data_IF_524356808494
#
_entry.id   IF_524356808494
#
_cell.length_a   1.000
_cell.length_b   1.000
_cell.length_c   1.000
_cell.angle_alpha   90.00
_cell.angle_beta   90.00
_cell.angle_gamma   90.00
#
_symmetry.space_group_name_H-M   'P 1'
#
loop_
_entity.id
_entity.type
_entity.pdbx_description
1 polymer ?
#
# COMPACT_ATOMS: atom_id res chain seq x y z
N UNK A 1 -10.30 -39.43 12.09
CA UNK A 1 -10.60 -38.26 13.37
C UNK A 1 -9.37 -36.67 13.05
N UNK A 2 -9.87 -36.22 12.14
CA UNK A 2 -8.75 -35.04 11.29
C UNK A 2 -8.85 -33.59 12.35
N UNK A 3 -7.90 -33.70 13.35
CA UNK A 3 -7.65 -32.58 13.88
C UNK A 3 -7.93 -31.43 13.36
N UNK A 4 -8.82 -30.60 14.33
CA UNK A 4 -9.64 -29.90 14.28
C UNK A 4 -8.43 -28.25 14.34
N UNK A 5 -7.96 -27.86 13.28
CA UNK A 5 -6.99 -27.16 13.68
C UNK A 5 -7.77 -25.65 13.95
N UNK A 6 -7.35 -24.96 15.29
CA UNK A 6 -7.87 -23.72 15.62
C UNK A 6 -8.14 -23.01 14.95
N UNK A 7 -8.95 -22.50 14.61
CA UNK A 7 -9.15 -21.49 13.37
C UNK A 7 -9.47 -20.25 13.86
N UNK A 8 -8.20 -20.00 14.88
CA UNK A 8 -8.72 -18.56 16.01
C UNK A 8 -7.23 -17.84 15.44
N UNK A 9 -7.08 -17.69 14.27
CA UNK A 9 -6.12 -16.41 13.74
C UNK A 9 -5.62 -15.08 14.68
N UNK A 10 -6.86 -15.06 15.57
CA UNK A 10 -6.88 -13.55 16.55
C UNK A 10 -8.08 -13.93 17.75
N UNK A 11 -7.27 -12.98 18.77
CA UNK A 11 -8.40 -12.96 20.40
C UNK A 11 -8.86 -12.03 20.33
N UNK A 12 -10.36 -13.25 20.47
CA UNK A 12 -11.51 -12.25 20.19
C UNK A 12 -11.74 -11.86 21.85
N UNK A 13 -12.27 -10.10 22.27
CA UNK A 13 -12.73 -10.09 23.64
C UNK A 13 -13.92 -8.77 23.87
N UNK A 14 -14.44 -8.44 24.53
CA UNK A 14 -15.47 -7.60 24.97
C UNK A 14 -14.91 -6.48 25.78
N UNK A 15 -14.53 -5.48 25.14
CA UNK A 15 -14.21 -4.23 25.92
C UNK A 15 -15.47 -2.74 26.25
N UNK A 16 -15.64 -2.69 27.20
CA UNK A 16 -17.11 -1.57 27.46
C UNK A 16 -18.11 -1.50 26.58
N UNK A 17 -18.50 -3.33 26.51
CA UNK A 17 -19.60 -4.01 25.91
C UNK A 17 -19.60 -3.51 24.12
N UNK A 18 -18.64 -4.06 23.59
CA UNK A 18 -18.03 -3.94 21.75
C UNK A 18 -17.22 -5.15 22.25
N UNK A 19 -17.38 -5.73 21.03
CA UNK A 19 -16.30 -6.63 20.38
C UNK A 19 -15.92 -6.58 19.95
N UNK A 20 -14.28 -6.53 20.43
CA UNK A 20 -13.26 -6.17 19.96
C UNK A 20 -12.26 -7.58 19.63
N UNK A 21 -11.18 -7.34 18.62
CA UNK A 21 -10.14 -8.03 18.35
C UNK A 21 -9.04 -7.77 18.38
N UNK A 22 -7.99 -8.97 19.04
CA UNK A 22 -5.87 -8.16 18.78
C UNK A 22 -5.57 -9.02 17.86
N UNK A 23 -5.74 -7.51 16.85
CA UNK A 23 -4.84 -7.65 15.77
C UNK A 23 -2.97 -7.28 16.23
N UNK A 24 -2.23 -8.69 15.51
CA UNK A 24 -0.75 -8.26 15.44
C UNK A 24 -0.94 -8.59 13.62
N UNK A 25 0.51 -7.36 13.60
CA UNK A 25 0.49 -7.35 12.12
C UNK A 25 1.85 -6.69 12.10
N UNK A 26 2.90 -6.53 10.76
CA UNK A 26 3.79 -5.86 10.68
C UNK A 26 3.67 -4.76 9.71
N UNK A 27 3.75 -3.27 10.01
CA UNK A 27 3.41 -2.36 9.32
C UNK A 27 5.19 -1.54 8.94
N UNK A 28 5.29 -1.25 7.88
CA UNK A 28 6.54 -0.64 7.31
C UNK A 28 7.69 -1.24 8.33
N UNK A 29 8.12 -2.65 8.38
CA UNK A 29 8.89 -3.58 8.86
C UNK A 29 8.90 -3.55 10.77
N UNK A 30 8.20 -3.29 11.19
CA UNK A 30 7.16 -2.67 12.79
C UNK A 30 6.20 -3.63 13.13
N UNK A 31 6.10 -4.45 14.39
CA UNK A 31 5.51 -5.46 14.58
C UNK A 31 4.55 -4.46 15.46
N UNK A 32 3.30 -3.97 15.46
CA UNK A 32 1.88 -4.05 15.42
C UNK A 32 0.98 -4.58 16.22
N UNK A 33 0.57 -4.29 17.12
CA UNK A 33 -0.27 -5.42 17.94
C UNK A 33 -1.36 -3.98 18.52
N UNK A 34 -2.92 -4.01 18.23
CA UNK A 34 -3.67 -3.49 18.59
C UNK A 34 -5.15 -4.17 18.88
N UNK A 35 -5.89 -3.88 19.24
CA UNK A 35 -7.22 -4.11 20.09
C UNK A 35 -8.24 -3.07 19.04
N UNK A 36 -9.09 -3.86 17.86
CA UNK A 36 -9.61 -3.19 17.24
C UNK A 36 -11.22 -3.54 16.78
N UNK A 37 -12.17 -3.14 16.36
CA UNK A 37 -13.11 -3.52 15.77
C UNK A 37 -13.43 -4.56 14.94
N UNK A 38 -13.35 -5.47 14.60
CA UNK A 38 -13.38 -6.38 13.76
C UNK A 38 -13.78 -6.17 12.28
N UNK A 39 -15.16 -5.42 12.30
CA UNK A 39 -15.58 -4.28 11.30
C UNK A 39 -14.10 -3.46 10.58
N UNK A 40 -13.83 -3.13 11.35
CA UNK A 40 -12.74 -1.91 10.86
C UNK A 40 -11.99 -2.27 9.04
N UNK A 41 -12.03 -1.07 8.18
CA UNK A 41 -11.17 -1.38 7.19
C UNK A 41 -9.88 -1.48 7.77
N UNK A 42 -8.86 -2.04 6.71
CA UNK A 42 -7.44 -2.01 7.12
C UNK A 42 -7.06 -0.39 6.85
N UNK A 43 -7.59 0.44 5.88
CA UNK A 43 -7.60 1.82 5.29
C UNK A 43 -7.81 2.63 6.97
N UNK A 44 -8.90 2.71 7.39
CA UNK A 44 -9.02 3.12 9.05
C UNK A 44 -8.20 2.96 9.88
N UNK A 45 -7.38 1.49 10.17
CA UNK A 45 -6.58 1.49 10.81
C UNK A 45 -5.23 1.66 10.84
N UNK A 46 -4.93 1.86 9.43
CA UNK A 46 -4.02 2.55 8.84
C UNK A 46 -3.17 4.18 9.25
N UNK A 47 -4.74 4.95 8.90
CA UNK A 47 -4.90 5.81 9.01
C UNK A 47 -5.32 6.60 10.69
N UNK A 48 -6.15 5.79 11.02
CA UNK A 48 -6.86 6.55 12.14
C UNK A 48 -6.04 5.83 13.80
N UNK A 49 -6.09 4.43 13.53
CA UNK A 49 -5.03 3.82 14.32
C UNK A 49 -3.74 3.95 14.77
N UNK A 50 -2.94 4.52 13.42
CA UNK A 50 -1.46 4.39 12.77
C UNK A 50 -0.77 5.62 12.79
N UNK A 51 -2.09 6.65 12.49
CA UNK A 51 -1.43 7.64 12.20
C UNK A 51 -0.55 7.53 10.90
N UNK A 52 -0.91 7.06 9.79
CA UNK A 52 -0.31 6.41 8.82
C UNK A 52 -0.76 7.43 7.43
N UNK A 53 -0.87 8.71 7.43
CA UNK A 53 -2.03 9.37 6.78
C UNK A 53 -1.59 9.21 5.19
N UNK A 54 -0.39 8.98 4.84
CA UNK A 54 -0.28 8.52 3.35
C UNK A 54 -0.83 8.21 2.46
N UNK A 55 -1.54 7.02 3.27
CA UNK A 55 -2.90 6.22 2.41
C UNK A 55 -3.97 7.44 2.53
N UNK A 56 -4.49 7.23 0.84
CA UNK A 56 -5.42 8.42 1.14
C UNK A 56 -7.35 7.68 1.12
N UNK A 57 -7.96 8.51 1.75
CA UNK A 57 -9.08 8.22 1.52
C UNK A 57 -9.89 9.14 0.33
N UNK A 58 -10.41 8.50 -0.51
CA UNK A 58 -11.24 9.17 -1.83
C UNK A 58 -12.24 8.67 -2.24
N UNK A 59 -12.79 7.30 -2.39
CA UNK A 59 -13.55 6.85 -3.15
C UNK A 59 -14.72 5.85 -2.25
N UNK A 60 -13.66 4.78 -1.49
CA UNK A 60 -14.18 4.26 -0.54
C UNK A 60 -15.25 3.20 -0.71
N UNK A 61 -14.81 2.76 -2.47
CA UNK A 61 -15.11 1.50 -3.02
C UNK A 61 -14.53 0.79 -3.95
N UNK A 62 -13.34 1.16 -4.22
CA UNK A 62 -12.22 0.42 -4.79
C UNK A 62 -11.93 0.96 -5.62
N UNK A 63 -12.28 2.04 -6.33
CA UNK A 63 -12.26 2.31 -7.95
C UNK A 63 -11.18 3.35 -7.98
N UNK A 64 -10.40 4.09 -7.12
CA UNK A 64 -9.89 4.98 -7.64
C UNK A 64 -8.33 4.81 -7.28
N UNK A 65 -7.89 3.86 -6.49
CA UNK A 65 -6.63 3.40 -6.12
C UNK A 65 -5.84 4.22 -4.88
N UNK A 66 -6.43 5.13 -4.59
CA UNK A 66 -6.05 6.88 -3.21
C UNK A 66 -5.49 5.56 -2.46
N UNK A 67 -5.99 4.76 -1.96
CA UNK A 67 -5.94 3.96 -0.78
C UNK A 67 -5.31 2.84 -0.63
N UNK A 68 -4.48 2.56 -2.38
CA UNK A 68 -3.21 1.75 -2.24
C UNK A 68 -2.26 0.89 -1.16
N UNK A 69 -2.09 0.22 -1.10
CA UNK A 69 -0.90 -0.26 0.00
C UNK A 69 -0.54 -2.01 -0.58
N UNK A 70 0.38 -2.26 0.00
CA UNK A 70 1.15 -3.82 -0.40
C UNK A 70 0.59 -4.27 0.98
N UNK A 71 0.09 -5.46 0.75
CA UNK A 71 -0.25 -6.53 2.05
C UNK A 71 0.18 -7.81 1.15
N UNK A 72 0.98 -8.35 1.63
CA UNK A 72 2.19 -9.57 2.15
C UNK A 72 2.27 -9.41 0.07
N UNK A 73 3.05 -8.83 -0.25
CA UNK A 73 3.48 -8.49 -1.34
C UNK A 73 2.66 -8.16 -2.60
N UNK A 74 1.38 -7.96 -2.21
CA UNK A 74 0.05 -8.05 -3.28
C UNK A 74 -0.29 -6.27 -3.31
N UNK A 75 -0.63 -5.94 -4.25
CA UNK A 75 -1.15 -4.13 -4.38
C UNK A 75 -2.76 -4.51 -4.01
N UNK A 76 -2.98 -3.61 -2.76
CA UNK A 76 -4.90 -4.19 -2.24
C UNK A 76 -5.41 -2.66 -2.06
N UNK A 77 -6.53 -2.21 -2.65
CA UNK A 77 -7.25 -1.39 -1.77
C UNK A 77 -7.63 -1.31 -0.71
N UNK A 78 -7.28 -0.74 0.17
CA UNK A 78 -6.78 -1.04 2.36
C UNK A 78 -8.64 -0.62 1.93
N UNK A 79 -9.45 0.15 1.38
CA UNK A 79 -10.55 0.53 1.37
C UNK A 79 -11.78 -0.51 1.44
N UNK A 80 -11.42 -1.62 0.93
CA UNK A 80 -11.76 -2.70 1.09
C UNK A 80 -11.76 -4.25 1.33
N UNK A 81 -10.56 -4.02 2.00
CA UNK A 81 -9.70 -4.99 3.42
C UNK A 81 -10.33 -4.70 4.68
N UNK A 82 -10.74 -5.91 5.51
CA UNK A 82 -10.79 -5.60 6.32
C UNK A 82 -9.55 -5.80 7.38
N UNK A 83 -8.82 -5.18 8.75
CA UNK A 83 -7.74 -4.76 9.34
C UNK A 83 -7.55 -6.00 9.91
N UNK A 84 -8.41 -6.89 10.24
CA UNK A 84 -8.68 -8.42 10.51
C UNK A 84 -8.37 -9.66 9.47
N UNK A 85 -8.08 -9.24 7.87
CA UNK A 85 -7.65 -10.22 7.38
C UNK A 85 -6.02 -9.62 7.12
N UNK A 86 -5.65 -8.76 7.48
CA UNK A 86 -3.95 -8.83 7.63
C UNK A 86 -3.36 -9.25 8.73
N UNK A 87 -4.12 -10.07 9.33
CA UNK A 87 -3.21 -10.68 11.11
C UNK A 87 -2.08 -11.50 10.41
N UNK A 88 -1.39 -11.31 11.12
CA UNK A 88 0.00 -12.27 10.90
C UNK A 88 0.48 -11.35 9.45
N UNK A 89 0.17 -10.85 8.45
CA UNK A 89 0.80 -10.46 7.52
C UNK A 89 1.38 -8.86 7.89
N UNK A 90 1.91 -8.59 6.01
CA UNK A 90 3.30 -7.89 6.12
C UNK A 90 2.03 -6.79 5.73
N UNK A 91 1.92 -5.47 6.02
CA UNK A 91 1.74 -4.10 5.39
C UNK A 91 2.71 -3.19 5.06
N UNK A 92 2.90 -3.04 3.53
CA UNK A 92 3.92 -1.85 3.44
C UNK A 92 2.91 -0.30 2.77
N UNK A 93 2.89 0.87 3.20
CA UNK A 93 2.52 1.92 3.01
C UNK A 93 3.79 2.78 2.51
N UNK A 94 3.22 4.12 1.99
CA UNK A 94 4.25 5.13 1.34
C UNK A 94 5.17 5.67 2.00
N UNK A 95 4.40 5.63 3.31
CA UNK A 95 5.62 5.95 4.71
C UNK A 95 6.72 4.85 4.41
N UNK A 96 6.48 3.87 4.43
CA UNK A 96 7.52 2.94 4.21
C UNK A 96 8.44 2.76 2.98
N UNK A 97 8.22 3.32 2.08
CA UNK A 97 9.38 3.45 0.68
C UNK A 97 10.62 4.31 1.25
N UNK A 98 10.42 5.26 2.13
CA UNK A 98 11.60 5.79 2.51
C UNK A 98 12.40 5.27 3.32
N UNK A 99 13.37 4.72 3.49
CA UNK A 99 14.74 4.59 3.79
C UNK A 99 15.57 5.93 4.92
N UNK A 100 15.61 5.66 5.93
CA UNK A 100 16.83 6.39 6.95
C UNK A 100 16.83 8.15 6.53
N UNK A 101 15.30 8.81 5.84
CA UNK A 101 15.22 9.71 5.44
C UNK A 101 15.46 10.00 4.38
N UNK A 102 15.89 9.18 3.64
CA UNK A 102 16.06 9.50 1.99
C UNK A 102 14.72 8.79 1.33
N UNK A 103 14.78 9.32 0.13
CA UNK A 103 13.30 8.66 -0.84
C UNK A 103 13.77 7.77 -1.67
N UNK A 104 13.13 6.56 -2.38
CA UNK A 104 13.50 5.55 -2.51
C UNK A 104 13.78 6.20 -3.92
N UNK A 105 14.54 5.51 -5.14
CA UNK A 105 14.11 5.59 -6.53
C UNK A 105 13.70 6.37 -7.12
N UNK A 106 11.95 5.41 -6.92
CA UNK A 106 10.65 5.64 -7.50
C UNK A 106 10.24 6.55 -6.98
N UNK A 107 10.30 7.03 -6.10
CA UNK A 107 9.72 8.51 -5.04
C UNK A 107 10.18 9.69 -6.03
N UNK A 108 11.57 9.73 -5.86
CA UNK A 108 12.71 10.90 -6.53
C UNK A 108 12.00 11.10 -7.97
N UNK A 109 12.11 9.93 -8.72
CA UNK A 109 11.35 10.04 -10.19
C UNK A 109 10.03 10.92 -10.27
N UNK A 110 9.40 10.58 -9.25
CA UNK A 110 7.38 11.46 -9.43
C UNK A 110 8.32 12.31 -9.32
N UNK A 111 9.31 13.00 -9.04
CA UNK A 111 9.40 14.40 -8.17
C UNK A 111 9.82 14.97 -9.17
N UNK A 112 11.34 14.21 -9.97
CA UNK A 112 11.89 14.67 -11.03
C UNK A 112 11.43 15.02 -12.27
N UNK A 113 10.17 14.19 -12.49
CA UNK A 113 9.56 14.01 -13.92
C UNK A 113 7.81 15.09 -13.71
N UNK A 114 7.89 15.80 -13.03
CA UNK A 114 6.91 16.59 -12.33
C UNK A 114 5.33 15.55 -12.12
N UNK A 115 5.39 14.52 -12.22
CA UNK A 115 4.69 13.50 -11.83
C UNK A 115 3.64 13.71 -10.43
N UNK A 116 3.51 14.57 -10.11
CA UNK A 116 2.96 14.98 -8.92
C UNK A 116 2.52 16.67 -8.98
N UNK A 117 1.26 16.75 -8.52
CA UNK A 117 0.63 18.56 -8.58
C UNK A 117 0.09 18.33 -7.14
N UNK A 118 -1.23 18.20 -7.42
CA UNK A 118 -1.68 18.13 -5.55
C UNK A 118 -1.24 17.23 -4.77
N UNK A 119 -0.64 16.47 -5.35
CA UNK A 119 -0.15 15.10 -4.40
C UNK A 119 -0.83 14.02 -3.72
N UNK A 120 -2.61 13.86 -3.90
CA UNK A 120 -3.27 13.19 -3.26
C UNK A 120 -3.37 12.02 -3.69
N UNK A 121 -3.36 11.52 -5.62
CA UNK A 121 -3.42 10.33 -5.61
C UNK A 121 -1.58 9.76 -5.87
N UNK A 122 -0.83 10.55 -5.53
CA UNK A 122 0.62 9.89 -5.74
C UNK A 122 0.85 8.88 -4.88
N UNK A 123 0.80 8.37 -3.36
CA UNK A 123 1.16 7.66 -2.54
C UNK A 123 0.26 6.15 -3.32
N UNK A 124 -1.32 6.26 -3.56
CA UNK A 124 -1.85 4.99 -4.56
C UNK A 124 -0.73 4.72 -5.66
N UNK A 125 -0.56 5.79 -6.46
CA UNK A 125 0.65 5.23 -7.45
C UNK A 125 1.85 4.56 -7.08
N UNK A 126 2.94 5.26 -6.20
CA UNK A 126 3.87 4.70 -5.77
C UNK A 126 3.91 3.48 -5.40
N UNK A 127 2.48 2.77 -4.58
CA UNK A 127 2.58 1.32 -3.98
C UNK A 127 2.29 0.52 -5.32
N UNK A 128 1.26 0.87 -6.16
CA UNK A 128 0.80 -0.03 -6.95
C UNK A 128 2.34 -0.25 -7.96
N UNK A 129 2.92 0.51 -8.22
CA UNK A 129 4.00 1.03 -8.97
C UNK A 129 5.45 -0.08 -8.29
N UNK A 130 5.65 -0.17 -7.09
CA UNK A 130 6.31 -0.66 -6.28
C UNK A 130 6.37 -2.23 -6.22
N UNK A 131 4.85 -2.86 -6.10
CA UNK A 131 4.18 -4.20 -5.76
C UNK A 131 4.58 -4.40 -7.54
N UNK A 132 4.18 -3.85 -8.43
CA UNK A 132 4.47 -4.03 -10.22
C UNK A 132 6.05 -4.44 -9.93
N UNK A 133 6.97 -3.72 -9.72
CA UNK A 133 8.10 -3.71 -9.63
C UNK A 133 9.02 -4.57 -9.18
N UNK A 134 8.43 -5.21 -8.02
CA UNK A 134 8.75 -6.03 -6.88
C UNK A 134 8.69 -7.42 -7.57
N UNK A 135 7.63 -7.38 -8.15
CA UNK A 135 7.06 -8.83 -8.86
C UNK A 135 7.97 -9.15 -10.35
N UNK A 136 8.01 -7.52 -11.15
CA UNK A 136 8.66 -7.84 -12.33
C UNK A 136 9.19 -6.33 -12.65
N UNK A 137 10.54 -6.76 -12.43
CA UNK A 137 11.58 -5.28 -12.39
C UNK A 137 12.03 -4.83 -13.79
N UNK A 138 10.67 -5.39 -14.53
CA UNK A 138 11.36 -5.09 -16.20
C UNK A 138 10.17 -4.92 -17.08
N UNK A 139 8.52 -4.09 -16.56
CA UNK A 139 7.40 -4.59 -17.31
C UNK A 139 7.60 -3.74 -18.54
N UNK A 140 6.79 -4.39 -19.52
CA UNK A 140 6.41 -3.94 -20.97
C UNK A 140 5.98 -2.47 -20.65
N UNK A 141 5.15 -1.60 -21.80
CA UNK A 141 4.85 -0.95 -21.73
C UNK A 141 3.34 -0.79 -21.31
N UNK A 142 2.51 -1.66 -21.67
CA UNK A 142 1.45 -2.28 -21.60
C UNK A 142 0.88 -2.54 -20.51
N UNK A 143 1.89 -3.56 -19.55
CA UNK A 143 2.09 -4.06 -18.31
C UNK A 143 2.02 -2.72 -17.14
N UNK A 144 2.71 -1.44 -17.55
CA UNK A 144 2.66 -0.28 -17.03
C UNK A 144 1.62 0.28 -16.64
N UNK A 145 1.23 0.38 -17.99
CA UNK A 145 -0.37 1.33 -18.37
C UNK A 145 -1.45 0.34 -17.44
N UNK A 146 -1.77 -0.89 -17.39
CA UNK A 146 -2.70 -1.82 -17.37
C UNK A 146 -2.38 -1.57 -15.55
N UNK A 147 -1.29 -1.39 -15.04
CA UNK A 147 -0.97 -0.91 -13.18
C UNK A 147 -1.73 -0.18 -13.12
N UNK A 148 -1.38 0.57 -13.71
CA UNK A 148 -1.62 2.32 -13.62
C UNK A 148 -2.90 2.65 -13.98
N UNK A 149 -3.67 1.76 -14.60
CA UNK A 149 -5.14 2.25 -15.02
C UNK A 149 -6.12 1.68 -13.43
N UNK A 150 -5.23 1.14 -12.79
CA UNK A 150 -5.99 1.05 -11.53
C UNK A 150 -6.14 2.31 -10.38
N UNK A 151 -5.57 3.30 -10.94
CA UNK A 151 -5.05 4.46 -9.65
C UNK A 151 -5.67 5.97 -11.08
N UNK A 152 -6.66 6.85 -9.83
CA UNK A 152 -7.32 7.56 -10.60
C UNK A 152 -6.88 9.32 -10.87
N UNK A 153 -5.86 10.20 -11.41
CA UNK A 153 -5.59 11.34 -11.18
C UNK A 153 -6.30 12.19 -12.22
N UNK A 154 -6.63 13.18 -11.64
CA UNK A 154 -7.33 14.63 -12.18
C UNK A 154 -6.36 15.58 -12.83
N UNK A 155 -5.32 15.49 -12.24
CA UNK A 155 -4.30 16.97 -12.44
C UNK A 155 -3.27 16.41 -13.34
N UNK A 156 -2.79 15.72 -13.71
CA UNK A 156 -1.27 14.99 -14.15
C UNK A 156 -1.68 15.05 -15.85
N UNK A 157 -2.32 14.17 -15.96
CA UNK A 157 -3.09 13.54 -17.28
C UNK A 157 -1.97 12.24 -17.40
N UNK A 158 -1.48 11.85 -16.59
CA UNK A 158 -0.76 10.49 -16.28
C UNK A 158 0.69 10.27 -17.40
N UNK A 159 0.85 11.18 -18.21
CA UNK A 159 1.97 11.09 -18.97
C UNK A 159 3.45 11.36 -18.09
N UNK A 160 3.31 12.35 -17.20
CA UNK A 160 4.68 12.43 -16.18
C UNK A 160 4.62 11.30 -15.31
N UNK A 161 3.56 10.51 -14.97
CA UNK A 161 3.67 9.45 -13.97
C UNK A 161 4.02 7.99 -14.86
N UNK A 162 3.79 7.84 -15.68
CA UNK A 162 4.67 6.87 -16.49
C UNK A 162 5.96 7.15 -16.92
N UNK A 163 6.50 8.31 -17.45
CA UNK A 163 7.26 8.93 -17.46
C UNK A 163 8.56 9.10 -16.03
N UNK A 164 8.15 8.88 -14.82
CA UNK A 164 8.64 8.85 -13.61
C UNK A 164 9.14 7.13 -13.30
N UNK A 165 7.98 6.13 -14.07
CA UNK A 165 7.91 4.75 -13.93
C UNK A 165 9.30 4.50 -14.67
N UNK A 166 8.86 4.50 -16.10
CA UNK A 166 10.06 4.16 -16.74
C UNK A 166 11.45 4.41 -16.38
N UNK A 167 11.37 6.01 -15.98
CA UNK A 167 13.04 6.18 -15.45
C UNK A 167 13.56 5.65 -14.10
N UNK A 168 12.15 5.32 -13.20
CA UNK A 168 12.37 4.28 -12.13
C UNK A 168 13.14 2.90 -13.09
N UNK A 169 12.83 2.14 -13.75
CA UNK A 169 13.13 1.44 -14.24
C UNK A 169 14.49 1.16 -14.67
N UNK A 170 14.65 2.60 -15.23
CA UNK A 170 16.19 2.57 -16.08
C UNK A 170 16.97 2.48 -14.89
N UNK A 171 16.69 3.30 -13.55
CA UNK A 171 18.14 3.57 -12.95
C UNK A 171 18.08 2.33 -11.76
N UNK A 172 16.96 1.94 -11.46
CA UNK A 172 17.51 0.65 -10.49
C UNK A 172 17.89 -0.39 -11.45
N UNK A 173 17.94 -0.50 -12.69
CA UNK A 173 18.85 -1.79 -13.60
C UNK A 173 20.24 -0.93 -13.37
N UNK A 174 20.13 -0.03 -13.62
CA UNK A 174 21.53 0.45 -13.68
C UNK A 174 22.30 0.29 -12.48
N UNK A 175 21.62 -0.16 -11.34
CA UNK A 175 22.11 0.51 -9.78
C UNK A 175 22.49 -1.26 -9.53
N UNK A 176 21.83 -2.06 -10.06
CA UNK A 176 22.15 -3.26 -9.66
C UNK A 176 22.89 -4.18 -10.72
N UNK A 177 23.82 -2.97 -11.89
CA UNK A 177 24.92 -3.86 -12.28
C UNK A 177 26.54 -3.33 -11.97
N UNK A 178 26.15 -2.37 -11.31
CA UNK A 178 27.36 -1.02 -10.52
C UNK A 178 27.79 -1.88 -9.14
#
# INVERSE_FOLDING_TARGET
MEDNKDCSMYTEHIESGKRKVTLNLTVNGREVIRDIDPTMSLLHFLRDGLKLFGTKEACGEGECGACTVILNGEAVNSCLVLAIEAVDGEVTTVEGLAKDGKLSILQEEFVSEDALQCGFCTPGFLMSTRAMLDHNPNPSDEEIIEVLSGNLCRCTGYIPIINAVKRTIEREAKELRD
#
